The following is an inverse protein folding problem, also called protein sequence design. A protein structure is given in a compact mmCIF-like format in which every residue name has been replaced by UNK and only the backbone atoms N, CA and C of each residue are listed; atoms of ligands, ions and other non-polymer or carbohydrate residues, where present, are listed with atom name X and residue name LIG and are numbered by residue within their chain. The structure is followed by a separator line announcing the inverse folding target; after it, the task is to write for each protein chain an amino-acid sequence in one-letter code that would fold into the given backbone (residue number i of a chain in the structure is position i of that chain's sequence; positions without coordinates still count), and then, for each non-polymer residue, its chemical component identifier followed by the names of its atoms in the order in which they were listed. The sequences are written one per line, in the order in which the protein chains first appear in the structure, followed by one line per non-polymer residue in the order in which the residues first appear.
data_IF_899747833979
#
_entry.id   IF_899747833979
#
_cell.length_a   1.000
_cell.length_b   1.000
_cell.length_c   1.000
_cell.angle_alpha   90.00
_cell.angle_beta   90.00
_cell.angle_gamma   90.00
#
_symmetry.space_group_name_H-M   'P 1'
#
loop_
_entity.id
_entity.type
_entity.pdbx_description
1 polymer ?
#
# COMPACT_ATOMS: atom_id res chain seq x y z
N UNK A 1 -22.93 34.73 18.68
CA UNK A 1 -21.36 34.51 18.20
C UNK A 1 -21.18 33.42 18.74
N UNK A 2 -20.96 32.05 18.85
CA UNK A 2 -20.17 30.99 19.60
C UNK A 2 -19.39 30.30 19.46
N UNK A 3 -18.21 30.47 20.08
CA UNK A 3 -16.63 30.45 19.49
C UNK A 3 -16.46 29.26 19.98
N UNK A 4 -16.90 27.73 19.10
CA UNK A 4 -16.31 26.13 19.34
C UNK A 4 -14.95 26.13 19.20
N UNK A 5 -14.00 26.49 20.34
CA UNK A 5 -12.75 26.34 20.25
C UNK A 5 -12.65 24.31 20.92
N UNK A 6 -12.62 23.84 20.01
CA UNK A 6 -12.73 22.41 20.20
C UNK A 6 -11.34 21.86 20.69
N UNK A 7 -11.21 21.05 21.69
CA UNK A 7 -9.94 20.64 22.02
C UNK A 7 -9.24 19.85 21.74
N UNK A 8 -7.86 20.02 21.90
CA UNK A 8 -6.26 19.40 21.16
C UNK A 8 -7.39 17.41 20.51
N UNK A 9 -7.51 17.29 21.71
CA UNK A 9 -7.94 16.01 21.59
C UNK A 9 -9.38 15.47 20.72
N UNK A 10 -9.97 16.47 20.76
CA UNK A 10 -11.34 16.75 19.66
C UNK A 10 -10.90 17.09 17.66
N UNK A 11 -9.72 17.74 18.37
CA UNK A 11 -9.42 17.89 16.65
C UNK A 11 -8.73 16.20 16.07
N UNK A 12 -7.85 15.85 16.91
CA UNK A 12 -7.27 14.69 16.76
C UNK A 12 -7.64 13.80 16.13
N UNK A 13 -8.95 13.56 16.72
CA UNK A 13 -10.08 12.16 16.54
C UNK A 13 -11.02 12.89 15.83
N UNK A 14 -11.22 14.26 15.20
CA UNK A 14 -12.17 15.06 14.42
C UNK A 14 -11.31 14.40 12.94
N UNK A 15 -9.95 15.04 12.73
CA UNK A 15 -9.26 14.68 11.78
C UNK A 15 -8.81 13.23 11.18
N UNK A 16 -8.80 12.56 12.33
CA UNK A 16 -8.71 10.95 12.42
C UNK A 16 -10.34 10.59 11.54
N UNK A 17 -10.96 10.76 11.69
CA UNK A 17 -12.24 10.69 11.52
C UNK A 17 -12.35 10.72 9.51
N UNK A 18 -11.74 12.07 9.88
CA UNK A 18 -12.16 12.80 8.14
C UNK A 18 -11.14 11.52 7.73
N UNK A 19 -10.13 11.53 7.86
CA UNK A 19 -9.29 10.52 6.85
C UNK A 19 -9.62 9.12 6.96
N UNK A 20 -10.10 8.52 7.66
CA UNK A 20 -10.47 7.39 7.20
C UNK A 20 -11.89 7.06 6.61
N UNK A 21 -12.95 8.23 6.44
CA UNK A 21 -14.06 8.45 5.62
C UNK A 21 -13.36 8.73 4.44
N UNK A 22 -12.52 9.88 4.22
CA UNK A 22 -11.88 9.87 2.23
C UNK A 22 -11.33 8.67 1.84
N UNK A 23 -10.74 7.78 2.97
CA UNK A 23 -9.77 6.58 2.18
C UNK A 23 -10.88 5.37 1.92
N UNK A 24 -12.24 5.42 2.98
CA UNK A 24 -13.48 4.80 2.09
C UNK A 24 -14.10 5.57 1.52
N UNK A 25 -14.67 6.69 1.21
CA UNK A 25 -15.32 7.10 0.24
C UNK A 25 -14.16 7.52 -1.26
N UNK A 26 -13.04 7.71 -1.23
CA UNK A 26 -11.87 7.77 -2.44
C UNK A 26 -12.24 6.31 -3.22
N UNK A 27 -12.04 4.81 -1.50
CA UNK A 27 -12.24 3.34 -2.37
C UNK A 27 -13.63 3.26 -2.98
N UNK A 28 -14.29 3.38 -2.50
CA UNK A 28 -15.87 3.63 -3.46
C UNK A 28 -16.08 4.10 -4.57
N UNK A 29 -16.01 5.58 -4.50
CA UNK A 29 -16.49 6.24 -5.89
C UNK A 29 -15.78 6.87 -6.34
N UNK A 30 -14.60 7.02 -6.26
CA UNK A 30 -12.90 7.16 -6.70
C UNK A 30 -12.52 8.14 -6.09
N UNK A 31 -11.46 8.70 -6.95
CA UNK A 31 -10.50 10.05 -6.36
C UNK A 31 -11.77 11.49 -7.16
N UNK A 32 -12.17 11.18 -7.84
CA UNK A 32 -13.29 12.65 -7.84
C UNK A 32 -14.60 12.50 -6.92
N UNK A 33 -14.85 11.67 -5.69
CA UNK A 33 -15.69 11.88 -4.92
C UNK A 33 -16.03 13.17 -4.08
N UNK A 34 -17.27 14.20 -3.94
CA UNK A 34 -17.25 14.78 -3.45
C UNK A 34 -16.78 15.04 -2.10
N UNK A 35 -16.06 15.93 -1.45
CA UNK A 35 -15.91 16.85 -0.59
C UNK A 35 -16.80 16.53 0.58
N UNK A 36 -18.47 17.00 0.13
CA UNK A 36 -19.59 17.06 0.84
C UNK A 36 -19.77 15.41 1.69
N UNK A 37 -20.11 14.33 0.81
CA UNK A 37 -19.55 13.00 1.09
C UNK A 37 -19.04 12.35 1.94
N UNK A 38 -17.66 12.86 1.86
CA UNK A 38 -16.38 12.85 2.94
C UNK A 38 -17.09 13.80 4.03
N UNK A 39 -17.00 14.61 3.95
CA UNK A 39 -17.90 15.71 5.43
C UNK A 39 -19.00 14.61 6.12
N UNK A 40 -20.20 14.38 5.41
CA UNK A 40 -21.00 13.40 5.71
C UNK A 40 -21.12 12.00 6.18
N UNK A 41 -19.81 11.67 5.95
CA UNK A 41 -19.52 10.03 6.31
C UNK A 41 -18.37 9.83 8.05
N UNK A 42 -18.00 10.93 7.75
CA UNK A 42 -16.96 11.71 8.84
C UNK A 42 -18.19 12.66 10.24
N UNK A 43 -19.23 12.77 9.55
CA UNK A 43 -20.01 13.63 10.62
C UNK A 43 -19.66 14.87 10.94
N UNK A 44 -18.70 15.52 9.79
CA UNK A 44 -18.41 17.32 10.34
C UNK A 44 -19.10 18.03 9.07
N UNK A 45 -18.82 19.20 9.42
CA UNK A 45 -18.82 20.21 7.84
C UNK A 45 -17.60 20.51 7.08
N UNK A 46 -18.07 20.03 5.71
CA UNK A 46 -16.96 20.84 4.60
C UNK A 46 -15.79 21.21 4.78
N UNK A 47 -16.55 22.30 5.66
CA UNK A 47 -15.40 23.11 6.12
C UNK A 47 -14.43 23.24 6.91
N UNK A 48 -14.80 22.28 7.47
CA UNK A 48 -13.51 21.41 8.77
C UNK A 48 -12.32 20.49 8.07
N UNK A 49 -12.88 19.95 6.77
CA UNK A 49 -11.95 19.43 6.19
C UNK A 49 -10.96 20.49 5.39
N UNK A 50 -11.42 21.38 4.98
CA UNK A 50 -10.53 22.33 4.42
C UNK A 50 -9.82 22.95 5.84
N UNK A 51 -10.47 23.27 6.65
CA UNK A 51 -9.36 23.76 8.00
C UNK A 51 -8.34 22.65 8.85
N UNK A 52 -8.61 21.14 8.52
CA UNK A 52 -7.58 20.44 8.90
C UNK A 52 -6.32 19.82 7.49
N UNK A 53 -7.29 19.80 6.42
CA UNK A 53 -6.09 19.80 5.19
C UNK A 53 -5.78 20.60 4.40
N UNK A 54 -5.90 21.73 4.82
CA UNK A 54 -6.12 23.21 3.55
C UNK A 54 -6.60 22.66 2.39
N UNK A 55 -6.70 21.59 1.64
CA UNK A 55 -6.95 21.51 0.61
C UNK A 55 -7.46 20.27 -0.20
N UNK A 56 -8.11 19.83 -1.29
CA UNK A 56 -8.65 18.51 -1.50
C UNK A 56 -7.38 17.95 -1.80
N UNK A 57 -6.22 18.51 -2.27
CA UNK A 57 -5.42 17.70 -2.63
C UNK A 57 -4.32 17.78 -1.21
N UNK A 58 -4.48 18.24 -0.32
CA UNK A 58 -3.78 18.46 0.78
C UNK A 58 -4.52 16.58 1.76
N UNK A 59 -5.65 16.71 1.62
CA UNK A 59 -6.82 15.50 1.77
C UNK A 59 -5.91 14.20 1.47
N UNK A 60 -5.84 14.65 -0.30
CA UNK A 60 -4.82 12.99 -0.47
C UNK A 60 -4.16 12.63 -0.24
N UNK A 61 -2.95 14.13 -0.22
CA UNK A 61 -1.90 13.51 0.20
C UNK A 61 -1.49 12.74 1.58
N UNK A 62 -2.39 13.47 2.61
CA UNK A 62 -2.86 12.81 3.93
C UNK A 62 -3.62 11.29 4.16
N UNK A 63 -4.32 11.19 2.89
CA UNK A 63 -4.99 9.47 2.40
C UNK A 63 -3.70 8.61 2.20
N UNK A 64 -2.74 9.03 1.13
CA UNK A 64 -1.69 8.37 0.27
C UNK A 64 -0.80 8.12 1.78
N UNK A 65 -0.30 9.34 2.29
CA UNK A 65 0.35 9.16 3.63
C UNK A 65 0.32 7.93 4.52
N UNK A 66 -1.42 7.75 4.89
CA UNK A 66 -1.77 7.27 5.50
C UNK A 66 -1.85 5.66 5.27
N UNK A 67 -2.33 5.42 4.01
CA UNK A 67 -1.93 3.88 3.38
C UNK A 67 -0.84 3.33 3.07
N UNK A 68 0.40 4.58 2.67
CA UNK A 68 1.64 3.76 3.11
C UNK A 68 2.13 3.26 4.76
N UNK A 69 1.64 4.43 5.52
CA UNK A 69 2.03 3.74 6.98
C UNK A 69 1.15 2.26 7.12
N UNK A 70 0.03 2.35 7.11
CA UNK A 70 -0.72 1.01 7.21
C UNK A 70 0.09 -0.63 6.71
N UNK A 71 0.61 0.22 5.09
CA UNK A 71 1.07 -1.17 4.35
C UNK A 71 2.38 -1.16 5.21
N UNK A 72 3.18 -0.12 5.45
CA UNK A 72 4.53 -0.57 6.01
C UNK A 72 4.31 -1.44 8.01
N UNK A 73 3.50 -0.99 8.37
CA UNK A 73 2.78 -1.54 9.19
C UNK A 73 2.44 -2.89 9.32
N UNK A 74 1.87 -3.22 8.42
CA UNK A 74 1.60 -4.78 8.43
C UNK A 74 2.63 -5.48 7.54
N UNK A 75 3.67 -4.61 6.89
CA UNK A 75 4.31 -5.62 6.13
C UNK A 75 6.23 -5.66 7.40
N UNK A 76 6.17 -4.68 7.71
CA UNK A 76 7.44 -4.50 8.50
C UNK A 76 7.79 -5.81 9.57
N UNK A 77 6.81 -5.88 10.15
CA UNK A 77 6.65 -7.15 11.28
C UNK A 77 6.71 -8.56 10.93
N UNK A 78 6.47 -8.98 9.55
CA UNK A 78 6.90 -10.02 8.76
C UNK A 78 7.99 -10.07 8.20
N UNK A 79 8.78 -9.09 7.57
CA UNK A 79 9.38 -9.27 6.55
C UNK A 79 10.56 -8.47 7.23
N UNK A 80 10.80 -7.31 8.60
CA UNK A 80 11.98 -6.58 8.52
C UNK A 80 12.43 -7.38 10.06
N UNK A 81 12.26 -8.92 10.29
CA UNK A 81 12.75 -10.07 11.63
C UNK A 81 11.90 -9.98 12.52
N UNK A 82 11.33 -8.76 12.90
CA UNK A 82 10.14 -8.91 14.35
C UNK A 82 9.68 -9.62 14.93
N UNK A 83 8.29 -10.21 13.80
CA UNK A 83 7.34 -11.34 13.79
C UNK A 83 7.09 -12.59 13.32
N UNK A 84 7.88 -12.82 12.43
CA UNK A 84 7.64 -14.39 11.68
C UNK A 84 6.63 -14.17 11.22
N UNK A 85 6.47 -15.87 11.35
CA UNK A 85 4.63 -16.42 10.98
C UNK A 85 3.81 -16.28 11.84
N UNK A 86 4.07 -15.75 13.36
CA UNK A 86 2.85 -15.33 14.09
C UNK A 86 2.48 -14.08 13.95
N UNK A 87 2.95 -13.16 13.13
CA UNK A 87 2.77 -11.66 12.90
C UNK A 87 1.95 -12.27 10.91
N UNK A 88 2.62 -12.71 10.39
CA UNK A 88 2.01 -12.96 9.61
C UNK A 88 1.01 -13.95 9.51
N UNK A 89 0.27 -15.02 10.38
CA UNK A 89 -0.62 -15.92 10.84
C UNK A 89 -1.80 -14.29 11.07
N UNK A 90 -1.40 -13.48 12.09
CA UNK A 90 -2.02 -12.28 12.91
C UNK A 90 -2.96 -11.47 11.66
N UNK A 91 -1.99 -10.83 10.81
CA UNK A 91 -2.30 -10.21 9.39
C UNK A 91 -3.51 -10.68 8.77
N UNK A 92 -3.10 -12.09 8.43
CA UNK A 92 -4.06 -12.88 7.06
C UNK A 92 -5.17 -12.60 8.07
N UNK A 93 -5.16 -13.03 9.23
CA UNK A 93 -6.59 -13.09 10.16
C UNK A 93 -7.40 -12.03 10.13
N UNK A 94 -6.72 -10.40 9.97
CA UNK A 94 -7.03 -9.38 9.97
C UNK A 94 -7.69 -9.36 8.65
N UNK A 95 -7.24 -9.66 7.39
CA UNK A 95 -6.71 -9.53 5.85
C UNK A 95 -7.91 -8.45 5.42
N UNK A 96 -9.24 -8.98 5.78
CA UNK A 96 -10.44 -7.78 5.44
C UNK A 96 -10.55 -6.71 6.10
N UNK A 97 -10.13 -6.41 7.23
CA UNK A 97 -10.06 -4.76 7.77
C UNK A 97 -8.71 -3.83 6.48
N UNK A 98 -8.38 -4.47 5.73
CA UNK A 98 -7.24 -3.49 4.66
C UNK A 98 -7.90 -3.27 3.68
N UNK A 99 -9.35 -4.09 3.82
CA UNK A 99 -10.17 -3.37 2.12
C UNK A 99 -9.98 -2.03 1.79
N UNK A 100 -10.51 -1.38 2.93
CA UNK A 100 -10.72 0.09 2.36
C UNK A 100 -9.49 0.63 1.88
N UNK A 101 -8.21 0.32 2.94
CA UNK A 101 -7.00 0.92 1.92
C UNK A 101 -6.72 0.47 0.75
N UNK A 102 -6.82 -1.18 0.53
CA UNK A 102 -6.73 -1.87 -0.46
C UNK A 102 -7.28 -0.97 -1.91
N UNK A 103 -8.40 -0.91 -1.31
CA UNK A 103 -9.61 0.17 -2.59
C UNK A 103 -9.15 1.16 -2.57
N UNK A 104 -8.79 2.37 -1.88
CA UNK A 104 -8.02 3.33 -1.70
C UNK A 104 -6.18 3.03 -2.90
N UNK A 105 -5.93 2.28 -2.30
CA UNK A 105 -4.26 2.32 -3.40
C UNK A 105 -5.22 1.80 -4.88
N UNK A 106 -5.91 1.05 -5.03
CA UNK A 106 -6.13 0.67 -6.46
C UNK A 106 -6.68 1.88 -7.52
N UNK A 107 -7.93 2.66 -6.70
CA UNK A 107 -8.47 3.95 -7.68
C UNK A 107 -7.46 4.79 -7.70
N UNK A 108 -6.31 4.84 -6.57
CA UNK A 108 -5.37 5.91 -6.84
C UNK A 108 -4.18 5.66 -7.92
N UNK A 109 -4.20 4.31 -8.28
CA UNK A 109 -3.21 3.74 -9.36
C UNK A 109 -3.88 4.19 -10.35
N UNK A 110 -5.60 3.64 -10.85
CA UNK A 110 -6.35 3.94 -12.21
C UNK A 110 -6.16 5.55 -12.16
N UNK A 111 -6.50 5.89 -11.33
CA UNK A 111 -6.80 7.72 -11.46
C UNK A 111 -5.09 7.81 -12.20
N UNK A 112 -4.02 7.81 -12.00
CA UNK A 112 -2.84 7.31 -12.69
C UNK A 112 -2.02 9.05 -12.39
N UNK A 113 -1.39 9.11 -13.42
CA UNK A 113 -0.48 10.61 -13.10
C UNK A 113 0.77 10.50 -12.15
N UNK A 114 1.16 12.21 -11.73
CA UNK A 114 2.24 11.92 -11.19
C UNK A 114 2.35 11.99 -9.49
N UNK A 115 0.86 11.40 -8.86
CA UNK A 115 0.49 11.46 -7.71
C UNK A 115 0.53 9.81 -7.49
N UNK A 116 -0.07 9.21 -8.69
CA UNK A 116 0.36 7.65 -8.30
C UNK A 116 1.36 7.23 -8.42
N UNK A 117 2.25 7.63 -9.30
CA UNK A 117 3.80 7.71 -9.21
C UNK A 117 4.64 7.97 -7.84
N UNK A 118 4.41 8.82 -7.31
CA UNK A 118 4.34 9.13 -5.97
C UNK A 118 4.48 8.50 -5.01
N UNK A 119 2.95 7.79 -5.18
CA UNK A 119 2.58 6.74 -4.34
C UNK A 119 3.63 5.39 -4.18
N UNK A 120 3.56 4.91 -5.61
CA UNK A 120 4.31 3.67 -5.99
C UNK A 120 5.50 4.16 -5.05
N UNK A 121 6.69 4.90 -6.12
CA UNK A 121 7.72 5.41 -5.06
C UNK A 121 7.82 5.35 -3.41
N UNK A 122 6.54 6.36 -2.51
CA UNK A 122 6.69 5.57 -1.27
C UNK A 122 6.57 4.18 -0.91
N UNK A 123 5.88 3.07 -1.50
CA UNK A 123 5.66 1.77 -1.35
C UNK A 123 6.85 1.70 -1.54
N UNK A 124 7.86 1.46 -2.63
CA UNK A 124 9.25 1.05 -2.95
C UNK A 124 9.90 1.39 -1.71
N UNK A 125 10.44 3.33 -1.49
CA UNK A 125 10.60 3.01 -0.24
C UNK A 125 10.54 2.76 1.29
N UNK A 126 9.52 2.33 1.71
CA UNK A 126 9.25 1.42 2.70
C UNK A 126 9.25 0.08 2.79
N UNK A 127 9.95 -0.48 1.36
CA UNK A 127 10.26 -1.63 1.00
C UNK A 127 11.29 -1.47 1.29
N UNK A 128 12.54 -0.73 0.36
CA UNK A 128 13.42 -1.04 0.40
C UNK A 128 14.08 -1.17 2.16
N UNK A 129 13.56 -0.19 2.93
CA UNK A 129 13.96 -0.10 4.51
C UNK A 129 13.54 -1.57 4.90
N UNK A 130 12.40 -2.10 5.00
CA UNK A 130 11.86 -3.46 5.53
C UNK A 130 12.26 -4.28 5.26
N UNK A 131 13.10 -4.44 3.89
CA UNK A 131 13.90 -5.65 3.23
C UNK A 131 15.18 -5.64 3.92
N UNK A 132 16.11 -4.51 4.01
CA UNK A 132 17.38 -4.04 4.67
C UNK A 132 17.37 -4.58 5.93
N UNK A 133 16.31 -4.08 6.31
CA UNK A 133 16.56 -4.65 8.30
C UNK A 133 15.91 -5.85 8.12
N UNK A 134 14.93 -7.13 7.36
CA UNK A 134 15.13 -8.24 7.11
C UNK A 134 16.52 -9.04 6.89
N UNK A 135 17.35 -8.39 5.73
CA UNK A 135 18.66 -8.87 5.52
C UNK A 135 19.54 -8.77 6.76
N UNK A 136 19.44 -7.75 7.86
CA UNK A 136 20.14 -7.20 8.87
C UNK A 136 19.61 -8.44 10.28
N UNK A 137 18.56 -9.19 10.15
CA UNK A 137 17.76 -9.96 10.94
C UNK A 137 17.87 -11.15 10.04
N UNK A 138 18.55 -11.77 9.26
CA UNK A 138 18.86 -12.66 8.68
C UNK A 138 17.66 -13.44 8.21
N UNK A 139 16.31 -12.98 7.93
CA UNK A 139 15.00 -12.96 7.66
C UNK A 139 14.78 -13.38 5.92
N UNK A 140 15.69 -12.01 5.82
CA UNK A 140 15.54 -11.61 4.03
C UNK A 140 17.15 -12.55 3.69
N UNK A 141 16.73 -13.17 2.46
CA UNK A 141 18.73 -13.11 1.90
C UNK A 141 19.12 -11.76 1.18
N UNK A 142 20.55 -11.67 1.60
CA UNK A 142 21.23 -10.43 0.49
C UNK A 142 20.77 -10.51 -0.79
N UNK A 143 20.62 -9.50 -1.06
CA UNK A 143 20.76 -8.93 -2.97
C UNK A 143 21.62 -8.09 -2.92
N UNK A 144 22.17 -8.48 -4.27
CA UNK A 144 22.86 -7.70 -5.60
C UNK A 144 22.36 -6.38 -5.62
N UNK A 145 20.63 -6.78 -5.86
CA UNK A 145 20.43 -4.85 -6.64
C UNK A 145 19.04 -4.89 -5.44
N UNK A 146 19.39 -4.57 -4.02
CA UNK A 146 18.74 -4.23 -2.94
C UNK A 146 17.06 -3.10 -3.47
N UNK A 147 17.62 -2.01 -4.33
CA UNK A 147 16.38 -0.85 -4.32
C UNK A 147 15.84 -1.38 -5.82
N UNK A 148 16.46 -2.19 -6.77
CA UNK A 148 15.74 -2.86 -7.83
C UNK A 148 14.73 -3.60 -7.34
N UNK A 149 15.20 -4.38 -6.35
CA UNK A 149 14.69 -5.96 -5.80
C UNK A 149 13.35 -5.16 -5.38
N UNK A 150 13.39 -4.41 -4.03
CA UNK A 150 12.35 -3.96 -3.43
C UNK A 150 11.51 -3.42 -4.77
N UNK A 151 11.88 -2.43 -5.67
CA UNK A 151 10.78 -2.08 -6.85
C UNK A 151 9.84 -2.99 -7.87
N UNK A 152 10.72 -4.00 -8.19
CA UNK A 152 10.37 -5.28 -8.76
C UNK A 152 9.04 -5.75 -8.08
N UNK A 153 9.24 -6.07 -6.55
CA UNK A 153 8.34 -7.35 -5.79
C UNK A 153 7.13 -6.10 -5.21
N UNK A 154 6.99 -4.77 -5.35
CA UNK A 154 6.30 -3.79 -5.08
C UNK A 154 5.45 -3.61 -6.01
N UNK A 155 6.00 -3.22 -7.61
CA UNK A 155 5.45 -3.22 -8.87
C UNK A 155 4.41 -4.53 -8.85
N UNK A 156 5.21 -5.42 -8.69
CA UNK A 156 4.54 -7.18 -8.97
C UNK A 156 2.75 -7.42 -7.89
N UNK A 157 3.07 -6.89 -6.65
CA UNK A 157 2.20 -6.52 -5.97
C UNK A 157 1.28 -5.82 -6.45
N UNK A 158 1.53 -4.72 -6.49
CA UNK A 158 0.37 -3.39 -6.71
C UNK A 158 -0.04 -3.68 -8.49
N UNK A 159 0.81 -4.06 -9.01
CA UNK A 159 0.10 -4.65 -10.87
C UNK A 159 -0.90 -6.18 -10.79
N UNK A 160 -0.16 -7.17 -9.77
CA UNK A 160 -1.34 -7.75 -9.52
C UNK A 160 -2.83 -7.27 -8.74
N UNK A 161 -2.58 -7.20 -8.00
CA UNK A 161 -4.01 -6.14 -7.33
C UNK A 161 -4.69 -5.52 -8.70
N UNK A 162 -4.11 -4.50 -9.41
CA UNK A 162 -4.77 -3.95 -10.48
C UNK A 162 -5.43 -5.07 -11.75
N UNK A 163 -4.69 -6.13 -11.51
CA UNK A 163 -5.21 -7.12 -12.67
C UNK A 163 -6.14 -8.15 -12.23
N UNK A 164 -6.36 -8.24 -11.11
CA UNK A 164 -7.76 -9.00 -9.90
C UNK A 164 -9.00 -8.29 -9.65
N UNK A 165 -8.93 -6.92 -9.69
CA UNK A 165 -10.30 -6.33 -9.33
C UNK A 165 -10.84 -6.63 -10.49
N UNK A 166 -12.45 -6.44 -9.59
CA UNK A 166 -13.48 -6.07 -10.60
C UNK A 166 -14.03 -4.41 -10.92
N UNK A 167 -12.54 -3.85 -11.23
CA UNK A 167 -12.20 -2.24 -11.53
C UNK A 167 -12.56 -2.00 -12.36
N UNK A 168 -13.04 -2.31 -13.68
CA UNK A 168 -13.83 -2.15 -14.65
C UNK A 168 -15.98 -1.48 -14.23
N UNK A 169 -15.71 -1.16 -13.21
CA UNK A 169 -17.01 -0.68 -12.47
C UNK A 169 -16.87 0.47 -11.75
N UNK A 170 -17.83 1.49 -12.03
CA UNK A 170 -17.76 2.86 -11.77
C UNK A 170 -17.88 2.88 -10.10
N UNK A 171 -18.27 1.62 -9.50
CA UNK A 171 -18.72 1.67 -8.12
C UNK A 171 -17.55 0.30 -7.61
N UNK A 172 -17.28 0.78 -6.46
CA UNK A 172 -16.80 -0.37 -6.02
C UNK A 172 -17.22 -0.78 -4.32
N UNK A 173 -18.48 -2.05 -4.31
CA UNK A 173 -19.21 -2.16 -3.50
C UNK A 173 -18.08 -2.38 -1.86
N UNK A 174 -18.25 -1.53 -1.27
CA UNK A 174 -17.46 -1.90 -0.24
C UNK A 174 -18.00 -3.19 0.77
N UNK A 175 -19.09 -3.26 1.24
CA UNK A 175 -19.46 -4.18 1.80
C UNK A 175 -19.11 -6.02 0.76
N UNK A 176 -18.99 -5.88 -0.25
CA UNK A 176 -17.59 -7.01 -1.12
C UNK A 176 -16.93 -7.10 -1.07
N UNK A 177 -16.05 -5.79 -0.78
CA UNK A 177 -14.23 -5.89 -0.91
C UNK A 177 -13.32 -6.45 -0.16
N UNK A 178 -14.03 -6.67 1.71
CA UNK A 178 -13.23 -7.46 2.48
C UNK A 178 -13.33 -8.83 1.86
N UNK A 179 -14.67 -9.11 1.80
CA UNK A 179 -14.69 -11.30 0.91
C UNK A 179 -14.15 -11.07 0.05
N UNK A 180 -13.80 -9.96 -1.20
CA UNK A 180 -12.88 -10.43 -1.96
C UNK A 180 -11.81 -10.75 -1.81
N UNK A 181 -10.58 -9.12 -0.83
CA UNK A 181 -9.43 -9.71 -0.26
C UNK A 181 -9.32 -10.59 -0.02
N UNK A 182 -9.88 -11.31 1.05
CA UNK A 182 -9.92 -12.72 1.69
C UNK A 182 -9.88 -13.30 0.64
N UNK A 183 -10.54 -13.49 -0.16
CA UNK A 183 -10.42 -15.08 -1.13
C UNK A 183 -9.34 -14.58 -2.08
N UNK A 184 -9.03 -13.84 -2.44
CA UNK A 184 -7.59 -12.79 -2.67
C UNK A 184 -6.31 -13.59 -2.20
N UNK A 185 -6.48 -13.14 -0.77
CA UNK A 185 -5.09 -13.70 -0.47
C UNK A 185 -4.89 -15.18 -0.18
N UNK A 186 -5.82 -15.91 -0.28
CA UNK A 186 -5.50 -17.14 0.45
C UNK A 186 -5.69 -17.79 -0.72
N UNK A 187 -6.16 -16.91 -2.38
CA UNK A 187 -5.39 -17.87 -3.46
C UNK A 187 -3.97 -17.39 -3.60
N UNK A 188 -3.35 -16.35 -3.27
CA UNK A 188 -1.77 -15.95 -3.54
C UNK A 188 -0.76 -16.41 -2.50
N UNK A 189 -1.69 -15.98 -1.51
CA UNK A 189 -0.20 -16.03 -0.47
C UNK A 189 0.51 -17.93 0.06
N UNK A 190 -0.23 -18.83 -0.66
CA UNK A 190 0.40 -20.13 -0.85
C UNK A 190 1.44 -19.94 -1.63
N UNK A 191 1.12 -20.23 -2.91
CA UNK A 191 2.44 -19.83 -4.09
C UNK A 191 3.65 -19.20 -4.20
N UNK A 192 2.47 -17.54 -3.61
CA UNK A 192 4.03 -16.77 -2.67
C UNK A 192 4.96 -17.08 -2.47
N UNK A 193 4.59 -17.75 -1.49
CA UNK A 193 5.52 -18.27 -0.37
C UNK A 193 6.39 -19.49 -1.29
N UNK A 194 6.20 -20.43 -1.68
CA UNK A 194 6.60 -21.40 -1.97
C UNK A 194 7.31 -20.82 -3.49
N UNK A 195 7.18 -19.93 -3.90
CA UNK A 195 7.93 -19.05 -4.61
C UNK A 195 9.20 -18.06 -3.92
N UNK A 196 9.03 -17.61 -2.90
CA UNK A 196 9.47 -17.21 -1.89
C UNK A 196 11.00 -17.65 -1.23
N UNK A 197 10.62 -19.10 -1.02
CA UNK A 197 11.49 -20.17 0.01
C UNK A 197 12.09 -21.18 -1.40
N UNK A 198 11.30 -21.59 -2.16
CA UNK A 198 11.49 -22.71 -3.53
C UNK A 198 12.29 -21.87 -4.58
N UNK A 199 13.29 -22.27 -5.01
CA UNK A 199 13.92 -21.85 -6.44
C UNK A 199 13.11 -22.10 -7.75
N UNK A 200 12.23 -21.45 -8.26
CA UNK A 200 11.64 -22.02 -9.31
C UNK A 200 12.13 -22.05 -10.87
N UNK A 201 13.26 -21.75 -10.75
CA UNK A 201 14.41 -22.62 -11.92
C UNK A 201 15.14 -23.32 -11.08
N UNK A 202 15.83 -24.12 -11.83
CA UNK A 202 16.48 -25.53 -11.03
C UNK A 202 18.09 -25.11 -10.94
N UNK A 203 18.26 -24.02 -11.78
CA UNK A 203 19.72 -23.35 -11.51
C UNK A 203 20.23 -22.04 -11.69
N UNK A 204 21.17 -21.69 -11.54
CA UNK A 204 21.74 -20.26 -11.61
C UNK A 204 21.93 -19.42 -13.03
N UNK A 205 22.07 -20.64 -14.46
CA UNK A 205 22.87 -20.14 -15.47
C UNK A 205 22.21 -19.15 -16.29
N UNK A 206 20.94 -18.81 -16.01
CA UNK A 206 20.29 -17.82 -16.88
C UNK A 206 20.72 -16.20 -15.81
N UNK A 207 20.76 -16.63 -14.47
CA UNK A 207 21.22 -15.12 -13.46
C UNK A 207 22.76 -14.95 -13.95
N UNK A 208 22.99 -16.33 -14.16
CA UNK A 208 24.79 -15.70 -14.16
C UNK A 208 25.44 -15.33 -15.30
N UNK A 209 24.85 -16.32 -16.50
CA UNK A 209 24.93 -15.53 -18.08
C UNK A 209 24.65 -13.77 -17.98
N UNK A 210 23.46 -13.77 -17.55
CA UNK A 210 23.18 -12.22 -17.71
C UNK A 210 23.98 -11.17 -17.31
N UNK A 211 24.38 -11.05 -15.54
CA UNK A 211 25.45 -10.97 -14.91
C UNK A 211 26.50 -10.24 -15.66
N UNK A 212 27.28 -11.90 -16.24
CA UNK A 212 28.64 -11.64 -16.92
C UNK A 212 28.45 -10.60 -18.17
N UNK A 213 27.35 -10.79 -18.90
CA UNK A 213 27.37 -10.06 -20.21
C UNK A 213 27.23 -7.99 -19.52
N UNK A 214 26.90 -8.06 -18.56
CA UNK A 214 26.72 -6.52 -18.04
C UNK A 214 28.36 -6.58 -17.60
N UNK A 215 29.11 -7.31 -17.14
CA UNK A 215 30.15 -6.91 -16.70
C UNK A 215 31.39 -7.00 -17.86
N UNK A 216 30.92 -7.70 -18.95
CA UNK A 216 31.92 -7.97 -20.02
C UNK A 216 31.68 -5.95 -21.07
N UNK A 217 30.87 -5.50 -20.65
CA UNK A 217 30.33 -4.05 -21.13
C UNK A 217 31.14 -2.56 -20.72
N UNK A 218 31.94 -2.84 -19.91
CA UNK A 218 33.13 -1.89 -20.02
C UNK A 218 33.28 -0.85 -21.27
N UNK A 219 32.79 0.06 -21.59
CA UNK A 219 33.21 0.88 -22.77
C UNK A 219 34.80 1.30 -22.63
N UNK A 220 36.03 0.75 -23.05
CA UNK A 220 37.02 1.20 -23.13
C UNK A 220 36.77 3.02 -23.62
N UNK A 221 37.79 4.10 -23.02
CA UNK A 221 37.46 5.29 -23.32
C UNK A 221 38.08 5.98 -24.77
#
# INVERSE_FOLDING_TARGET
MLNMSSTPGEELTARSRILRAAVRRFAADGMAAPLRAVAADAGVSAGLIIHHFGSRDGLREACDAHVLAVARENKAPVLGGGGGAAAMLTQLAQVEGYAPVVGYVLRRLQAGGPLATQLVDGFVGDAVEYLRQGEAAGVVRPSRYPEARARVLTEQALGALLLQLPAQQEHLDLDELPAWLRAYSERIVGPLLEVYTEPLLTDRSLLDSYVESRTGHTPEP
#
